data_IF_765945096947
#
_entry.id   IF_765945096947
#
_cell.length_a   1.000
_cell.length_b   1.000
_cell.length_c   1.000
_cell.angle_alpha   90.00
_cell.angle_beta   90.00
_cell.angle_gamma   90.00
#
_symmetry.space_group_name_H-M   'P 1'
#
loop_
_entity.id
_entity.type
_entity.pdbx_description
1 polymer ?
#
# COMPACT_ATOMS: atom_id res chain seq x y z
N UNK A 1 -6.90 36.35 9.55
CA UNK A 1 -7.80 36.34 10.17
C UNK A 1 -8.88 36.00 9.33
N UNK A 2 -9.05 34.38 8.41
CA UNK A 2 -10.59 34.16 7.87
C UNK A 2 -11.36 33.20 8.67
N UNK A 3 -12.20 33.79 8.99
CA UNK A 3 -13.32 32.78 9.26
C UNK A 3 -13.73 31.52 8.19
N UNK A 4 -14.02 30.30 8.80
CA UNK A 4 -14.93 29.59 8.09
C UNK A 4 -16.35 29.23 8.17
N UNK A 5 -16.94 29.81 7.62
CA UNK A 5 -18.84 29.58 7.22
C UNK A 5 -18.94 28.36 7.86
N UNK A 6 -20.23 27.85 9.12
CA UNK A 6 -21.08 26.77 9.56
C UNK A 6 -21.79 26.84 8.42
N UNK A 7 -21.99 25.44 8.15
CA UNK A 7 -22.92 24.98 7.29
C UNK A 7 -24.50 24.74 7.93
N UNK A 8 -25.64 25.37 8.05
CA UNK A 8 -26.67 24.64 8.52
C UNK A 8 -27.43 24.02 7.22
N UNK A 9 -27.97 22.90 8.28
CA UNK A 9 -28.86 22.32 7.22
C UNK A 9 -30.08 22.83 7.86
N UNK A 10 -31.15 22.52 7.00
CA UNK A 10 -32.59 22.77 7.22
C UNK A 10 -33.26 21.59 7.23
N UNK A 11 -34.47 22.55 8.13
CA UNK A 11 -35.44 21.02 8.77
C UNK A 11 -36.59 21.23 7.36
N UNK A 12 -36.88 20.38 7.39
CA UNK A 12 -38.12 20.37 7.11
C UNK A 12 -38.98 19.06 6.78
N UNK A 13 -40.36 18.54 6.68
CA UNK A 13 -41.40 19.19 6.92
C UNK A 13 -42.39 17.89 7.45
N UNK A 14 -43.16 18.45 8.18
CA UNK A 14 -44.21 17.24 9.00
C UNK A 14 -45.22 16.87 7.53
N UNK A 15 -45.85 15.70 7.82
CA UNK A 15 -46.92 15.27 7.34
C UNK A 15 -48.06 14.57 7.96
N UNK A 16 -49.00 15.31 8.79
CA UNK A 16 -50.20 15.02 9.29
C UNK A 16 -51.25 14.44 8.01
N UNK A 17 -51.43 12.78 8.35
CA UNK A 17 -53.48 12.49 8.18
C UNK A 17 -53.34 11.13 8.71
N UNK A 18 -53.97 11.07 9.47
CA UNK A 18 -55.34 11.05 8.85
C UNK A 18 -55.86 9.59 10.40
N UNK A 19 -56.95 10.25 11.18
CA UNK A 19 -57.98 8.80 11.66
C UNK A 19 -58.06 7.84 10.99
N UNK A 20 -58.02 6.83 12.07
CA UNK A 20 -58.71 5.72 11.34
C UNK A 20 -58.91 4.49 12.06
N UNK A 21 -60.27 4.72 12.75
CA UNK A 21 -61.20 3.62 13.35
C UNK A 21 -60.61 2.41 14.63
N UNK A 22 -60.69 3.03 15.53
CA UNK A 22 -61.07 1.59 16.55
C UNK A 22 -61.89 0.04 16.20
N UNK A 23 -61.76 -1.04 16.17
CA UNK A 23 -62.59 -1.94 16.76
C UNK A 23 -62.19 -2.58 18.00
N UNK A 24 -63.09 -2.24 19.01
CA UNK A 24 -63.26 -2.89 20.09
C UNK A 24 -63.16 -4.53 20.18
N UNK A 25 -62.73 -5.09 20.89
CA UNK A 25 -63.11 -6.46 21.55
C UNK A 25 -62.29 -7.40 21.04
N UNK A 26 -61.58 -8.41 22.10
CA UNK A 26 -61.60 -9.71 22.40
C UNK A 26 -60.81 -9.64 23.57
N UNK A 27 -61.10 -9.80 24.68
CA UNK A 27 -60.27 -10.60 26.23
C UNK A 27 -59.60 -12.02 25.91
N UNK A 28 -58.39 -11.48 25.67
CA UNK A 28 -57.35 -12.54 26.24
C UNK A 28 -56.45 -11.93 26.77
N UNK A 29 -56.59 -12.61 27.79
CA UNK A 29 -55.77 -13.04 29.23
C UNK A 29 -54.44 -13.35 28.54
N UNK A 30 -53.30 -13.08 28.19
CA UNK A 30 -52.24 -13.47 28.09
C UNK A 30 -51.30 -12.68 29.68
N UNK A 31 -51.45 -13.51 30.45
CA UNK A 31 -50.90 -13.65 31.84
C UNK A 31 -49.51 -13.57 31.26
N UNK A 32 -49.04 -12.19 31.67
CA UNK A 32 -47.64 -11.83 31.46
C UNK A 32 -46.91 -12.63 32.78
N UNK A 33 -45.93 -13.79 32.34
CA UNK A 33 -45.05 -14.26 33.30
C UNK A 33 -44.53 -12.95 33.38
N UNK A 34 -44.45 -12.10 34.95
CA UNK A 34 -43.32 -11.76 35.59
C UNK A 34 -42.04 -12.42 35.30
N UNK A 35 -41.62 -11.96 34.78
CA UNK A 35 -39.98 -12.36 34.71
C UNK A 35 -39.30 -11.67 35.81
N UNK A 36 -39.09 -13.03 36.39
CA UNK A 36 -38.67 -12.65 38.04
C UNK A 36 -37.46 -11.15 37.73
N UNK A 37 -37.68 -9.86 38.16
CA UNK A 37 -36.62 -9.39 38.29
C UNK A 37 -35.06 -9.37 39.09
N UNK A 38 -35.18 -10.40 38.93
CA UNK A 38 -33.83 -10.66 39.63
C UNK A 38 -32.68 -11.49 38.27
N UNK A 39 -33.99 -12.21 37.52
CA UNK A 39 -33.54 -12.60 36.09
C UNK A 39 -33.28 -12.18 34.92
N UNK A 40 -34.28 -10.84 35.15
CA UNK A 40 -34.04 -9.53 34.35
C UNK A 40 -32.53 -8.82 34.50
N UNK A 41 -32.54 -8.81 35.85
CA UNK A 41 -30.96 -8.17 36.16
C UNK A 41 -29.70 -8.94 36.33
N UNK A 42 -29.98 -10.52 36.29
CA UNK A 42 -29.21 -11.43 36.05
C UNK A 42 -28.19 -11.24 34.63
N UNK A 43 -29.10 -11.51 33.76
CA UNK A 43 -29.25 -11.44 32.29
C UNK A 43 -28.75 -10.27 31.69
N UNK A 44 -29.08 -9.11 32.11
CA UNK A 44 -28.18 -7.98 31.70
C UNK A 44 -26.44 -7.70 32.19
N UNK A 45 -26.32 -8.15 33.68
CA UNK A 45 -24.91 -8.48 34.55
C UNK A 45 -23.91 -9.43 33.06
N UNK A 46 -24.53 -10.46 32.74
CA UNK A 46 -24.29 -11.65 32.04
C UNK A 46 -24.11 -10.51 30.56
N UNK A 47 -24.58 -10.41 29.81
CA UNK A 47 -24.55 -9.11 28.63
C UNK A 47 -23.54 -8.15 28.88
N UNK A 48 -23.15 -7.16 30.04
CA UNK A 48 -22.49 -6.14 30.00
C UNK A 48 -21.04 -6.77 30.21
N UNK A 49 -21.14 -8.15 31.26
CA UNK A 49 -19.73 -8.79 30.92
C UNK A 49 -19.03 -8.99 29.62
N UNK A 50 -20.34 -9.60 29.17
CA UNK A 50 -19.62 -9.81 27.40
C UNK A 50 -18.90 -9.08 26.63
N UNK A 51 -20.05 -7.85 26.70
CA UNK A 51 -19.56 -6.87 26.30
C UNK A 51 -18.11 -6.26 26.18
N UNK A 52 -17.64 -6.22 27.54
CA UNK A 52 -16.73 -5.47 28.38
C UNK A 52 -15.66 -6.54 28.04
N UNK A 53 -15.58 -8.18 28.07
CA UNK A 53 -14.75 -8.90 27.71
C UNK A 53 -14.00 -8.70 25.93
N UNK A 54 -15.61 -8.74 25.48
CA UNK A 54 -14.99 -8.12 23.92
C UNK A 54 -14.73 -6.90 23.69
N UNK A 55 -15.15 -5.80 24.22
CA UNK A 55 -14.36 -4.63 24.44
C UNK A 55 -12.60 -4.41 24.78
N UNK A 56 -12.71 -5.64 25.31
CA UNK A 56 -10.73 -5.27 25.87
C UNK A 56 -10.54 -6.25 24.72
N UNK A 57 -11.20 -7.54 24.23
CA UNK A 57 -9.96 -8.07 23.07
C UNK A 57 -9.90 -7.24 22.22
N UNK A 58 -10.84 -6.53 21.58
CA UNK A 58 -10.77 -5.02 20.69
C UNK A 58 -9.91 -4.32 20.86
N UNK A 59 -9.69 -3.49 22.24
CA UNK A 59 -8.82 -2.91 22.59
C UNK A 59 -7.58 -3.38 22.31
N UNK A 60 -7.16 -3.93 22.90
CA UNK A 60 -6.31 -5.41 22.87
C UNK A 60 -5.41 -5.42 21.26
N UNK A 61 -6.27 -6.24 20.47
CA UNK A 61 -6.19 -6.06 19.24
C UNK A 61 -5.79 -4.76 18.67
N UNK A 62 -6.77 -3.82 18.88
CA UNK A 62 -6.70 -2.27 17.78
C UNK A 62 -4.80 -2.25 18.48
N UNK A 63 -4.47 -2.22 19.64
CA UNK A 63 -3.15 -1.57 20.35
C UNK A 63 -2.32 -2.47 19.48
N UNK A 64 -2.02 -4.03 19.43
CA UNK A 64 -1.44 -4.90 18.42
C UNK A 64 -1.17 -4.07 16.89
N UNK A 65 -2.47 -4.05 16.41
CA UNK A 65 -2.59 -3.60 14.98
C UNK A 65 -1.69 -1.72 14.87
N UNK A 66 -1.88 -0.95 16.07
CA UNK A 66 -1.49 0.21 15.43
C UNK A 66 0.06 -0.10 16.07
N UNK A 67 0.86 -0.84 16.93
CA UNK A 67 2.17 -0.50 17.10
C UNK A 67 2.53 -1.19 15.55
N UNK A 68 2.22 -2.29 15.22
CA UNK A 68 2.72 -2.76 13.93
C UNK A 68 2.38 -1.34 13.01
N UNK A 69 1.29 -0.67 12.63
CA UNK A 69 1.23 0.34 11.37
C UNK A 69 2.43 1.14 11.89
N UNK A 70 2.54 1.99 12.82
CA UNK A 70 3.51 2.70 13.34
C UNK A 70 4.93 2.28 13.14
N UNK A 71 5.24 0.97 13.65
CA UNK A 71 6.43 0.68 13.07
C UNK A 71 6.88 0.61 11.93
N UNK A 72 5.76 0.07 10.59
CA UNK A 72 5.69 0.34 9.69
C UNK A 72 5.72 1.53 8.43
N UNK A 73 4.87 2.66 9.74
CA UNK A 73 5.18 3.89 8.95
C UNK A 73 6.14 4.25 9.38
N UNK A 74 7.10 4.01 10.08
CA UNK A 74 8.75 4.32 10.60
C UNK A 74 9.69 3.78 9.85
N UNK A 75 9.32 2.57 9.43
CA UNK A 75 10.18 1.52 8.03
C UNK A 75 10.38 2.33 6.62
N UNK A 76 8.61 2.76 6.76
CA UNK A 76 8.99 3.18 4.98
C UNK A 76 8.63 4.40 5.07
N UNK A 77 8.95 5.25 5.66
CA UNK A 77 8.91 7.14 6.00
C UNK A 77 9.37 7.36 4.82
N UNK A 78 10.70 6.66 4.49
CA UNK A 78 11.51 7.49 3.12
C UNK A 78 11.33 7.23 1.80
N UNK A 79 9.75 6.07 1.63
CA UNK A 79 10.06 5.43 0.48
C UNK A 79 9.35 6.14 -1.06
N UNK A 80 8.65 7.59 -0.39
CA UNK A 80 8.26 8.52 -1.41
C UNK A 80 9.41 9.20 -1.85
N UNK A 81 10.66 9.64 -1.04
CA UNK A 81 11.64 10.41 -1.47
C UNK A 81 12.47 9.44 -2.01
N UNK A 82 12.68 8.24 -1.73
CA UNK A 82 13.47 7.00 -2.36
C UNK A 82 13.09 7.53 -3.61
N UNK A 83 11.80 6.72 -3.84
CA UNK A 83 11.21 6.39 -5.60
C UNK A 83 11.39 7.91 -6.26
N UNK A 84 11.19 9.14 -5.66
CA UNK A 84 12.02 10.59 -6.40
C UNK A 84 12.93 10.46 -6.95
N UNK A 85 14.02 9.82 -5.81
CA UNK A 85 15.55 10.44 -5.74
C UNK A 85 15.86 9.10 -7.02
N UNK A 86 15.19 7.78 -7.22
CA UNK A 86 15.62 6.74 -8.27
C UNK A 86 15.32 7.77 -9.40
N UNK A 87 14.38 8.38 -9.65
CA UNK A 87 14.05 8.65 -10.96
C UNK A 87 14.94 10.12 -11.69
N UNK A 88 15.79 10.97 -10.82
CA UNK A 88 16.53 11.23 -10.42
C UNK A 88 17.94 10.25 -11.11
N UNK A 89 18.53 9.46 -10.60
CA UNK A 89 19.80 8.39 -10.62
C UNK A 89 19.20 8.06 -12.18
N UNK A 90 17.99 7.80 -12.60
CA UNK A 90 17.83 7.48 -14.30
C UNK A 90 18.65 8.19 -15.14
N UNK A 91 17.77 9.26 -14.57
CA UNK A 91 18.36 10.64 -15.76
C UNK A 91 19.27 10.55 -15.96
N UNK A 92 20.07 10.46 -14.29
CA UNK A 92 22.03 10.91 -14.29
C UNK A 92 22.66 10.10 -15.40
N UNK A 93 22.09 8.83 -14.76
CA UNK A 93 22.49 7.30 -15.38
C UNK A 93 22.92 7.51 -17.77
N UNK A 94 21.05 7.80 -17.39
CA UNK A 94 20.89 8.69 -18.96
C UNK A 94 22.19 9.56 -20.04
N UNK A 95 22.18 10.39 -18.99
CA UNK A 95 23.21 11.73 -19.34
C UNK A 95 24.89 11.02 -19.29
N UNK A 96 25.18 9.88 -18.16
CA UNK A 96 26.48 9.25 -18.35
C UNK A 96 26.59 8.75 -19.47
N UNK A 97 25.40 7.47 -20.69
CA UNK A 97 25.72 6.64 -21.22
C UNK A 97 25.94 7.74 -22.45
N UNK A 98 25.22 8.65 -22.73
CA UNK A 98 25.35 9.90 -23.57
C UNK A 98 26.96 10.49 -23.35
N UNK A 99 27.24 10.75 -22.66
CA UNK A 99 29.00 11.48 -22.25
C UNK A 99 29.76 10.77 -22.73
N UNK A 100 29.62 9.24 -22.39
CA UNK A 100 30.37 7.90 -22.86
C UNK A 100 30.70 7.73 -24.29
N UNK A 101 29.81 8.05 -24.95
CA UNK A 101 29.40 7.72 -26.49
C UNK A 101 30.06 8.95 -26.88
N UNK A 102 30.18 10.25 -26.36
CA UNK A 102 31.16 11.34 -26.53
C UNK A 102 32.60 11.52 -26.75
N UNK A 103 33.18 11.05 -25.30
CA UNK A 103 34.22 10.45 -24.59
C UNK A 103 34.35 9.90 -23.85
N UNK A 104 34.69 8.22 -23.70
CA UNK A 104 34.99 7.65 -22.43
C UNK A 104 36.20 7.99 -21.76
N UNK A 105 37.30 8.66 -22.22
CA UNK A 105 38.59 9.07 -21.42
C UNK A 105 37.97 10.68 -21.08
N UNK A 106 37.06 11.13 -21.06
CA UNK A 106 36.99 12.50 -20.42
C UNK A 106 37.39 12.71 -18.72
N UNK A 107 38.16 13.31 -18.19
CA UNK A 107 38.02 13.73 -16.62
C UNK A 107 36.85 13.93 -16.04
N UNK A 108 36.02 14.65 -17.10
CA UNK A 108 34.35 15.09 -17.06
C UNK A 108 33.81 13.18 -16.60
N UNK A 109 33.58 12.54 -17.14
CA UNK A 109 32.86 11.42 -17.14
C UNK A 109 33.62 10.57 -16.05
N UNK A 110 35.10 10.52 -16.06
CA UNK A 110 35.65 9.87 -14.90
C UNK A 110 35.04 10.42 -13.73
N UNK A 111 35.17 11.72 -13.62
CA UNK A 111 34.36 12.44 -12.61
C UNK A 111 32.60 11.73 -11.83
N UNK A 112 31.98 12.46 -13.10
CA UNK A 112 30.95 11.53 -12.77
C UNK A 112 30.35 10.51 -12.46
N UNK A 113 31.24 9.21 -13.04
CA UNK A 113 30.63 7.69 -12.81
C UNK A 113 31.22 7.87 -11.36
N UNK A 114 32.11 8.49 -11.09
CA UNK A 114 32.17 8.27 -9.06
C UNK A 114 31.22 8.94 -7.87
N UNK A 115 30.93 10.10 -8.56
CA UNK A 115 29.51 10.36 -8.38
C UNK A 115 28.22 9.60 -7.86
N UNK A 116 28.09 9.27 -9.45
CA UNK A 116 27.23 7.81 -9.51
C UNK A 116 27.34 6.87 -8.61
N UNK A 117 28.47 6.77 -8.98
CA UNK A 117 29.11 5.29 -7.29
C UNK A 117 28.50 5.38 -6.03
N UNK A 118 29.11 6.55 -6.00
CA UNK A 118 29.00 7.25 -4.08
C UNK A 118 27.36 7.12 -4.19
N UNK A 119 26.52 7.57 -4.88
CA UNK A 119 25.04 8.07 -4.66
C UNK A 119 24.31 6.36 -4.73
N UNK A 120 25.09 5.50 -5.78
CA UNK A 120 24.27 4.10 -5.47
C UNK A 120 24.82 3.31 -4.04
N UNK A 121 26.15 3.78 -3.61
CA UNK A 121 26.66 3.29 -2.22
C UNK A 121 25.84 3.65 -1.40
N UNK A 122 25.33 5.17 -1.17
CA UNK A 122 24.84 5.53 -0.41
C UNK A 122 23.22 5.28 -0.28
N UNK A 123 22.52 4.77 -1.41
CA UNK A 123 21.23 4.33 -1.39
C UNK A 123 21.01 2.92 -0.64
N UNK A 124 22.41 1.92 -1.20
CA UNK A 124 22.44 0.82 -0.56
C UNK A 124 22.51 0.76 0.90
N UNK A 125 23.17 1.47 1.20
CA UNK A 125 23.15 1.73 2.69
C UNK A 125 21.80 2.17 3.44
N UNK A 126 21.12 3.10 2.71
CA UNK A 126 20.15 3.56 3.18
C UNK A 126 18.77 2.42 3.30
N UNK A 127 18.93 1.47 2.65
CA UNK A 127 18.09 -0.37 2.59
C UNK A 127 17.48 -0.28 1.45
N UNK A 128 18.04 0.64 0.31
CA UNK A 128 17.78 0.43 -1.35
C UNK A 128 18.37 -0.73 -2.18
N UNK A 129 18.04 -1.30 -2.95
CA UNK A 129 18.34 -2.79 -3.62
C UNK A 129 18.19 -2.46 -4.97
N UNK A 130 18.87 -2.12 -5.54
CA UNK A 130 18.74 -2.93 -7.36
C UNK A 130 18.47 -4.22 -7.47
N UNK A 131 17.91 -4.17 -8.33
CA UNK A 131 16.94 -6.01 -8.74
C UNK A 131 17.78 -5.72 -10.33
N UNK A 132 18.61 -6.78 -10.26
CA UNK A 132 19.38 -6.82 -10.94
C UNK A 132 18.70 -8.53 -12.04
N UNK A 133 18.63 -7.55 -13.54
CA UNK A 133 17.42 -8.89 -13.92
C UNK A 133 18.01 -9.27 -15.18
N UNK A 134 19.02 -9.30 -15.67
CA UNK A 134 19.74 -9.31 -16.56
C UNK A 134 20.20 -10.96 -16.62
N UNK A 135 20.19 -12.20 -18.07
CA UNK A 135 19.92 -13.18 -17.64
C UNK A 135 19.22 -13.95 -16.83
N UNK A 136 18.84 -13.74 -15.80
CA UNK A 136 17.53 -14.11 -15.18
C UNK A 136 16.26 -14.76 -15.73
N UNK A 137 15.33 -15.94 -15.12
CA UNK A 137 13.90 -15.91 -15.72
C UNK A 137 12.76 -14.30 -15.24
N UNK A 138 12.30 -14.15 -16.20
CA UNK A 138 11.44 -13.46 -15.94
C UNK A 138 10.40 -13.50 -14.88
N UNK A 139 10.21 -12.71 -13.46
CA UNK A 139 9.56 -12.94 -12.60
C UNK A 139 8.39 -11.76 -12.38
N UNK A 140 7.14 -11.92 -12.17
CA UNK A 140 5.89 -10.91 -12.91
C UNK A 140 6.11 -10.04 -11.43
N UNK A 141 6.43 -10.78 -10.42
CA UNK A 141 6.75 -9.85 -9.10
C UNK A 141 7.85 -8.69 -9.05
N UNK A 142 9.01 -9.07 -10.21
CA UNK A 142 9.74 -7.80 -9.76
C UNK A 142 10.62 -7.17 -11.01
N UNK A 143 9.35 -7.83 -11.93
CA UNK A 143 9.64 -7.40 -13.47
C UNK A 143 8.37 -7.07 -14.16
N UNK A 144 8.66 -6.13 -15.19
CA UNK A 144 8.03 -5.34 -16.06
C UNK A 144 8.39 -5.95 -17.64
N UNK A 145 7.45 -6.84 -18.17
CA UNK A 145 8.36 -7.10 -19.35
C UNK A 145 7.40 -5.96 -20.26
N UNK A 146 8.62 -4.90 -21.05
CA UNK A 146 8.03 -4.06 -22.03
C UNK A 146 8.32 -4.29 -23.19
N UNK A 147 9.01 -5.29 -23.50
CA UNK A 147 9.07 -5.79 -25.02
C UNK A 147 9.38 -7.65 -24.81
N UNK A 148 9.44 -8.18 -26.25
CA UNK A 148 9.70 -9.23 -26.82
C UNK A 148 10.79 -9.30 -27.45
N UNK A 149 12.08 -10.01 -27.58
CA UNK A 149 12.75 -9.86 -28.68
C UNK A 149 13.22 -11.70 -28.60
N UNK A 150 13.53 -11.92 -30.11
CA UNK A 150 14.22 -13.50 -30.57
C UNK A 150 15.75 -13.38 -29.97
N UNK A 151 15.96 -14.27 -28.66
CA UNK A 151 17.45 -14.27 -28.83
C UNK A 151 18.20 -15.63 -28.66
N UNK A 152 19.12 -15.52 -28.21
CA UNK A 152 19.97 -16.91 -27.78
C UNK A 152 19.83 -17.83 -26.41
N UNK A 153 19.15 -16.65 -25.65
CA UNK A 153 18.75 -17.33 -24.42
C UNK A 153 16.92 -17.97 -24.48
N UNK A 154 16.81 -19.31 -23.52
CA UNK A 154 15.87 -19.81 -23.44
C UNK A 154 14.39 -18.39 -23.51
N UNK A 155 13.18 -18.81 -24.02
CA UNK A 155 12.37 -18.36 -23.71
C UNK A 155 11.65 -17.51 -22.19
N UNK A 156 11.58 -16.87 -21.90
CA UNK A 156 11.02 -15.87 -20.72
C UNK A 156 12.23 -15.73 -19.78
N UNK A 157 13.29 -16.00 -20.41
CA UNK A 157 14.52 -15.00 -19.94
C UNK A 157 14.86 -13.62 -19.89
N UNK A 158 15.20 -12.91 -19.16
CA UNK A 158 15.36 -11.69 -19.45
C UNK A 158 17.01 -11.05 -20.06
N UNK A 159 16.93 -10.47 -21.54
CA UNK A 159 17.68 -10.54 -22.29
C UNK A 159 18.33 -9.18 -22.02
N UNK A 160 18.21 -7.78 -21.48
CA UNK A 160 18.26 -6.94 -21.12
C UNK A 160 17.20 -6.31 -20.57
N UNK A 161 17.65 -5.48 -18.94
CA UNK A 161 17.19 -4.21 -18.87
C UNK A 161 17.43 -3.02 -19.15
N UNK A 162 16.28 -2.17 -19.49
CA UNK A 162 15.84 -0.90 -19.55
C UNK A 162 16.08 -0.06 -18.50
N UNK A 163 15.79 -0.64 -17.32
CA UNK A 163 15.20 0.59 -16.53
C UNK A 163 15.37 -0.30 -15.49
N UNK A 164 16.10 0.17 -14.47
CA UNK A 164 16.71 -0.73 -13.49
C UNK A 164 15.52 -0.54 -11.96
N UNK A 165 14.89 -1.54 -11.80
CA UNK A 165 14.20 -1.89 -10.53
C UNK A 165 14.91 -1.66 -9.32
N UNK A 166 13.65 -1.67 -8.13
CA UNK A 166 14.90 -1.35 -7.03
C UNK A 166 13.54 -1.74 -5.96
N UNK A 167 14.08 -2.60 -4.46
CA UNK A 167 13.38 -2.78 -3.51
C UNK A 167 13.73 -2.14 -2.65
N UNK A 168 12.89 -1.59 -1.40
CA UNK A 168 13.31 -0.81 -0.60
C UNK A 168 12.94 -1.91 0.66
N UNK A 169 14.30 -2.12 1.71
CA UNK A 169 14.21 -3.45 2.19
C UNK A 169 13.38 -4.51 1.87
N UNK A 170 11.99 -4.56 2.64
CA UNK A 170 11.55 -5.99 2.13
C UNK A 170 10.33 -6.18 1.20
N UNK A 171 10.17 -4.47 0.76
CA UNK A 171 8.95 -4.23 0.12
C UNK A 171 9.61 -3.56 -1.59
N UNK A 172 8.65 -3.88 -2.86
CA UNK A 172 8.86 -3.58 -3.92
C UNK A 172 9.21 -2.29 -3.92
N UNK A 173 9.79 -1.06 -4.44
CA UNK A 173 9.66 -0.05 -4.77
C UNK A 173 9.47 0.80 -6.08
N UNK A 174 9.98 -0.07 -7.11
CA UNK A 174 9.55 -0.14 -8.33
C UNK A 174 10.27 -1.20 -9.33
N UNK A 175 9.51 -1.79 -10.20
CA UNK A 175 9.75 -3.15 -10.77
C UNK A 175 11.07 -2.81 -11.92
N UNK A 176 11.61 -3.99 -12.07
CA UNK A 176 12.54 -3.83 -13.65
C UNK A 176 11.94 -3.63 -14.77
N UNK A 177 12.35 -2.73 -15.25
CA UNK A 177 11.36 -2.94 -17.24
C UNK A 177 12.47 -3.67 -17.47
N UNK A 178 11.98 -4.42 -18.52
CA UNK A 178 12.66 -5.58 -19.04
C UNK A 178 12.75 -6.01 -20.54
N UNK A 179 13.24 -6.31 -21.40
CA UNK A 179 13.15 -7.33 -22.53
C UNK A 179 13.47 -8.90 -22.21
N UNK A 180 12.28 -9.36 -22.92
CA UNK A 180 12.42 -10.87 -22.54
C UNK A 180 12.59 -11.50 -23.56
N UNK A 181 13.45 -12.69 -23.60
CA UNK A 181 13.41 -13.26 -24.94
C UNK A 181 11.86 -13.86 -25.29
N UNK A 182 11.87 -14.26 -26.57
CA UNK A 182 10.64 -15.30 -26.86
C UNK A 182 11.53 -16.25 -27.71
N UNK A 183 12.70 -16.78 -27.42
CA UNK A 183 13.27 -18.28 -27.86
C UNK A 183 14.37 -18.20 -28.83
N UNK A 184 14.74 -18.73 -29.41
CA UNK A 184 15.96 -18.51 -30.40
C UNK A 184 15.11 -18.46 -31.93
N UNK A 185 15.54 -17.55 -32.77
CA UNK A 185 14.83 -17.38 -34.00
C UNK A 185 15.08 -18.25 -35.02
N UNK A 186 13.79 -18.99 -35.29
CA UNK A 186 13.68 -20.10 -36.07
C UNK A 186 14.24 -19.62 -37.83
#
# INVERSE_FOLDING_TARGET
MKKVPVNEQPRESEKTTSLGSIPSSATGSHRSESEDPMTGLQADLDRFRDLALRSQADFENYKKRCAREKEDAVKYANSSLLERLVAIVDNFELGLEAARDESEQSPIYSGMTLVLKQLRDFLAENGLQAIEAEGKKFDPNLHEAIAHEPSRFSEGTVVRQTRRGYRFKDRLLRPSSVVVSSGPAS
#
